data_IF_779274740291
#
_entry.id   IF_779274740291
#
_cell.length_a   1.000
_cell.length_b   1.000
_cell.length_c   1.000
_cell.angle_alpha   90.00
_cell.angle_beta   90.00
_cell.angle_gamma   90.00
#
_symmetry.space_group_name_H-M   'P 1'
#
loop_
_entity.id
_entity.type
_entity.pdbx_description
1 polymer ?
#
# COMPACT_ATOMS: atom_id res chain seq x y z
N UNK A 1 -12.45 5.00 -12.84
CA UNK A 1 -11.60 4.04 -13.31
C UNK A 1 -10.80 3.39 -13.46
N UNK A 2 -9.61 2.84 -13.31
CA UNK A 2 -8.37 2.60 -14.04
C UNK A 2 -8.47 2.08 -15.66
N UNK A 3 -7.77 2.93 -16.82
CA UNK A 3 -7.83 2.95 -17.81
C UNK A 3 -7.57 1.05 -18.09
N UNK A 4 -6.88 0.61 -17.63
CA UNK A 4 -6.56 -1.08 -17.32
C UNK A 4 -7.52 -2.01 -17.13
N UNK A 5 -8.34 -2.70 -17.63
CA UNK A 5 -9.39 -3.77 -16.90
C UNK A 5 -8.83 -4.75 -16.09
N UNK A 6 -7.07 -5.11 -16.38
CA UNK A 6 -6.93 -6.07 -16.39
C UNK A 6 -5.98 -5.87 -14.80
N UNK A 7 -7.01 -6.73 -13.59
CA UNK A 7 -6.35 -6.14 -11.96
C UNK A 7 -5.03 -6.80 -11.96
N UNK A 8 -4.27 -7.50 -12.92
CA UNK A 8 -2.76 -7.81 -12.85
C UNK A 8 -1.97 -6.87 -12.98
N UNK A 9 -2.54 -6.10 -14.10
CA UNK A 9 -1.57 -4.71 -14.83
C UNK A 9 -2.02 -3.62 -13.89
N UNK A 10 -3.58 -3.51 -13.56
CA UNK A 10 -4.00 -2.32 -12.59
C UNK A 10 -2.63 -2.70 -11.04
N UNK A 11 -2.60 -3.25 -10.87
CA UNK A 11 -1.54 -3.68 -9.61
C UNK A 11 -0.11 -3.21 -9.41
N UNK A 12 0.28 -3.20 -11.05
CA UNK A 12 1.74 -2.96 -11.42
C UNK A 12 1.86 -1.52 -11.85
N UNK A 13 1.18 -0.66 -11.38
CA UNK A 13 1.00 0.97 -11.40
C UNK A 13 1.27 1.33 -10.19
N UNK A 14 1.64 0.70 -9.12
CA UNK A 14 1.72 0.84 -7.71
C UNK A 14 2.76 0.01 -7.30
N UNK A 15 3.61 0.87 -6.79
CA UNK A 15 4.26 0.36 -5.85
C UNK A 15 4.25 -0.55 -4.53
N UNK A 16 4.92 -1.78 -4.75
CA UNK A 16 4.70 -2.81 -3.83
C UNK A 16 5.11 -2.98 -2.35
N UNK A 17 5.60 -1.45 -2.32
CA UNK A 17 6.46 -1.32 -0.64
C UNK A 17 6.24 0.03 -0.60
N UNK A 18 6.46 0.70 0.51
CA UNK A 18 6.65 1.91 0.93
C UNK A 18 7.57 2.20 2.17
N UNK A 19 8.43 3.17 2.24
CA UNK A 19 9.48 3.86 3.28
C UNK A 19 8.64 4.60 4.23
N UNK A 20 8.47 4.83 5.25
CA UNK A 20 8.21 5.68 5.96
C UNK A 20 9.08 6.13 6.90
N UNK A 21 9.34 7.34 7.56
CA UNK A 21 9.83 7.55 8.16
C UNK A 21 9.43 7.43 10.21
N UNK A 22 10.34 6.78 10.82
CA UNK A 22 10.01 7.05 12.16
C UNK A 22 11.03 7.90 13.17
N UNK A 23 10.05 8.99 13.45
CA UNK A 23 10.89 10.38 14.25
C UNK A 23 10.33 10.17 15.68
N UNK A 24 11.10 10.04 16.44
CA UNK A 24 10.74 9.64 17.88
C UNK A 24 9.78 8.71 18.25
N UNK A 25 9.88 7.67 17.75
CA UNK A 25 9.31 6.41 17.55
C UNK A 25 7.70 6.44 17.11
N UNK A 26 7.24 7.85 16.46
CA UNK A 26 6.21 7.96 15.64
C UNK A 26 6.26 7.80 14.43
N UNK A 27 5.08 7.35 13.24
CA UNK A 27 5.06 7.22 12.03
C UNK A 27 5.01 8.89 12.11
N UNK A 28 5.81 9.32 11.20
CA UNK A 28 5.89 10.98 10.69
C UNK A 28 4.93 10.97 9.53
N UNK A 29 3.50 11.42 9.61
CA UNK A 29 2.78 11.37 8.61
C UNK A 29 1.98 12.74 8.70
N UNK A 30 1.77 13.29 7.64
CA UNK A 30 1.06 14.75 7.37
C UNK A 30 -0.47 14.53 7.98
N UNK A 31 -1.08 15.68 8.54
CA UNK A 31 -2.71 15.22 8.77
C UNK A 31 -3.76 14.88 8.06
N UNK A 32 -3.42 14.71 6.62
CA UNK A 32 -4.52 14.15 5.89
C UNK A 32 -3.90 13.27 4.95
N UNK A 33 -2.57 12.53 5.41
CA UNK A 33 -1.70 10.83 5.13
C UNK A 33 -2.31 9.73 5.98
N UNK A 34 -2.72 8.72 4.86
CA UNK A 34 -2.81 7.11 5.46
C UNK A 34 -2.09 6.31 4.52
N UNK A 35 -1.82 5.56 5.17
CA UNK A 35 -1.35 3.96 4.99
C UNK A 35 -2.26 3.35 4.79
N UNK A 36 -2.40 2.83 3.60
CA UNK A 36 -3.60 2.08 3.04
C UNK A 36 -2.99 0.76 2.05
N UNK A 37 -3.59 -0.38 2.12
CA UNK A 37 -3.58 -1.73 2.01
C UNK A 37 -4.29 -1.45 0.18
N UNK A 38 -3.67 -1.77 -0.75
CA UNK A 38 -4.68 -1.15 -1.84
C UNK A 38 -5.08 -2.81 -2.63
N UNK A 39 -6.23 -3.21 -2.63
CA UNK A 39 -6.24 -4.42 -2.70
C UNK A 39 -7.48 -4.21 -4.10
N UNK A 40 -6.69 -4.81 -5.19
CA UNK A 40 -7.48 -4.93 -6.56
C UNK A 40 -7.82 -6.30 -7.16
N UNK A 41 -8.07 -6.80 -6.42
CA UNK A 41 -8.28 -9.00 -6.51
C UNK A 41 -9.50 -8.52 -6.73
N UNK A 42 -10.28 -9.56 -7.63
CA UNK A 42 -11.82 -9.29 -7.88
C UNK A 42 -11.83 -10.52 -6.31
N UNK A 43 -10.96 -11.57 -5.95
CA UNK A 43 -11.22 -12.50 -5.18
C UNK A 43 -11.35 -11.93 -3.53
N UNK A 44 -11.72 -12.72 -2.77
CA UNK A 44 -11.95 -12.32 -1.17
C UNK A 44 -10.97 -12.93 -0.74
N UNK A 45 -9.79 -12.42 -0.14
CA UNK A 45 -8.94 -13.87 1.27
C UNK A 45 -8.36 -12.60 2.11
N UNK A 46 -7.31 -13.40 2.42
CA UNK A 46 -6.28 -12.61 3.71
C UNK A 46 -4.96 -12.37 2.75
N UNK A 47 -4.48 -10.87 3.36
CA UNK A 47 -3.58 -10.17 2.52
C UNK A 47 -2.50 -10.00 3.58
N UNK A 48 -1.55 -10.31 2.79
CA UNK A 48 -0.18 -9.97 4.26
C UNK A 48 0.63 -9.26 3.88
N UNK A 49 0.79 -8.54 4.83
CA UNK A 49 1.94 -7.25 4.78
C UNK A 49 3.18 -7.33 5.51
N UNK A 50 4.20 -7.35 5.17
CA UNK A 50 5.37 -7.22 6.11
C UNK A 50 6.17 -5.62 6.39
N UNK A 51 6.53 -6.30 7.70
CA UNK A 51 6.92 -4.70 8.37
C UNK A 51 8.16 -4.83 8.82
N UNK A 52 8.70 -4.29 8.46
CA UNK A 52 10.75 -3.97 8.57
C UNK A 52 11.29 -2.64 9.35
N UNK A 53 11.39 -2.73 10.54
CA UNK A 53 12.03 -0.96 11.05
C UNK A 53 13.70 -1.22 11.01
N UNK A 54 14.24 0.00 10.33
CA UNK A 54 15.64 -0.24 10.45
C UNK A 54 16.34 1.01 11.22
#
# INVERSE_FOLDING_TARGET
ELPVKDPYLQISLFPRSIALPLVNGDLELGSFQQVALLDLNADKGERKVGVTIL
#
